data_IF_599964446973
#
_entry.id   IF_599964446973
#
_cell.length_a   1.000
_cell.length_b   1.000
_cell.length_c   1.000
_cell.angle_alpha   90.00
_cell.angle_beta   90.00
_cell.angle_gamma   90.00
#
_symmetry.space_group_name_H-M   'P 1'
#
loop_
_entity.id
_entity.type
_entity.pdbx_description
1 polymer ?
#
# COMPACT_ATOMS: atom_id res chain seq x y z
N UNK A 1 -10.88 -16.18 -1.23
CA UNK A 1 -9.99 -16.31 -1.65
C UNK A 1 -8.87 -17.27 -1.28
N UNK A 2 -9.12 -18.35 -2.20
CA UNK A 2 -8.27 -19.71 -2.06
C UNK A 2 -6.10 -19.33 -2.23
N UNK A 3 -5.87 -20.48 -1.80
CA UNK A 3 -4.33 -20.02 -1.70
C UNK A 3 -3.96 -19.81 -3.43
N UNK A 4 -4.44 -20.75 -4.29
CA UNK A 4 -3.88 -20.98 -5.49
C UNK A 4 -4.49 -19.57 -6.25
N UNK A 5 -5.49 -19.11 -5.48
CA UNK A 5 -6.16 -18.04 -6.62
C UNK A 5 -4.93 -16.39 -6.03
N UNK A 6 -4.83 -16.63 -5.21
CA UNK A 6 -3.68 -15.37 -4.27
C UNK A 6 -2.55 -15.57 -5.23
N UNK A 7 -1.76 -17.19 -5.47
CA UNK A 7 -0.72 -16.69 -6.31
C UNK A 7 -0.96 -16.62 -7.62
N UNK A 8 -2.11 -17.11 -7.89
CA UNK A 8 -2.41 -16.07 -9.44
C UNK A 8 -2.37 -15.03 -9.30
N UNK A 9 -3.04 -14.69 -8.63
CA UNK A 9 -3.26 -12.82 -8.40
C UNK A 9 -1.82 -12.18 -8.33
N UNK A 10 -1.02 -12.69 -7.65
CA UNK A 10 0.12 -11.94 -7.50
C UNK A 10 1.05 -11.91 -8.16
N UNK A 11 1.19 -13.41 -9.03
CA UNK A 11 1.82 -13.95 -10.10
C UNK A 11 1.29 -12.68 -11.30
N UNK A 12 0.07 -12.12 -11.15
CA UNK A 12 -1.00 -11.42 -12.22
C UNK A 12 -0.11 -10.34 -12.13
N UNK A 13 -0.01 -10.03 -11.19
CA UNK A 13 0.03 -8.07 -10.65
C UNK A 13 1.43 -8.08 -10.73
N UNK A 14 2.26 -9.00 -10.35
CA UNK A 14 3.73 -8.77 -11.07
C UNK A 14 4.31 -9.08 -11.87
N UNK A 15 3.77 -9.56 -13.01
CA UNK A 15 3.95 -9.43 -14.48
C UNK A 15 3.83 -8.62 -15.17
N UNK A 16 2.37 -7.75 -14.92
CA UNK A 16 1.94 -6.47 -15.43
C UNK A 16 2.74 -5.42 -15.11
N UNK A 17 2.92 -5.69 -13.68
CA UNK A 17 4.50 -4.26 -13.47
C UNK A 17 5.30 -4.21 -13.74
N UNK A 18 5.75 -5.06 -14.20
CA UNK A 18 7.18 -5.80 -14.58
C UNK A 18 7.38 -5.53 -15.89
N UNK A 19 6.50 -5.93 -16.75
CA UNK A 19 6.16 -5.41 -17.96
C UNK A 19 6.22 -3.80 -18.27
N UNK A 20 5.57 -3.18 -17.40
CA UNK A 20 5.33 -1.66 -17.95
C UNK A 20 6.86 -1.21 -17.13
N UNK A 21 7.48 -1.75 -16.37
CA UNK A 21 8.46 -1.47 -15.70
C UNK A 21 9.77 -1.55 -17.07
N UNK A 22 9.80 -2.69 -17.36
CA UNK A 22 10.84 -3.22 -18.80
C UNK A 22 10.50 -2.16 -19.97
N UNK A 23 9.26 -2.04 -20.56
CA UNK A 23 8.86 -1.26 -21.20
C UNK A 23 9.13 0.43 -20.79
N UNK A 24 8.95 1.11 -20.29
CA UNK A 24 9.36 2.31 -19.52
C UNK A 24 11.29 2.42 -19.12
N UNK A 25 12.10 1.37 -19.43
CA UNK A 25 13.67 1.11 -18.86
C UNK A 25 13.71 1.68 -17.31
N UNK A 26 13.03 1.58 -16.65
CA UNK A 26 13.27 1.77 -15.56
C UNK A 26 14.08 0.29 -14.64
N UNK A 27 14.58 0.94 -13.78
CA UNK A 27 15.78 0.13 -12.78
C UNK A 27 14.71 -0.30 -11.54
N UNK A 28 14.83 -1.86 -11.11
CA UNK A 28 14.22 -2.01 -10.19
C UNK A 28 14.39 -1.47 -9.18
N UNK A 29 14.94 -0.97 -8.25
CA UNK A 29 14.96 0.17 -7.15
C UNK A 29 14.28 1.44 -7.30
N UNK A 30 14.24 1.78 -8.60
CA UNK A 30 13.78 3.22 -8.82
C UNK A 30 11.91 3.11 -8.92
N UNK A 31 12.03 1.82 -9.06
CA UNK A 31 10.60 1.20 -9.39
C UNK A 31 9.85 0.93 -8.17
N UNK A 32 10.59 0.21 -7.27
CA UNK A 32 9.83 -0.74 -6.43
C UNK A 32 9.12 0.08 -4.94
N UNK A 33 9.47 1.50 -4.78
CA UNK A 33 8.77 2.38 -4.31
C UNK A 33 7.60 2.91 -4.38
N UNK A 34 7.38 3.33 -5.51
CA UNK A 34 6.28 3.39 -6.00
C UNK A 34 5.38 2.74 -6.51
N UNK A 35 5.67 1.54 -6.89
CA UNK A 35 4.56 0.11 -7.05
C UNK A 35 4.25 -0.35 -5.33
N UNK A 36 4.83 -0.24 -4.59
CA UNK A 36 4.61 -0.61 -2.80
C UNK A 36 3.82 0.56 -2.15
N UNK A 37 4.01 1.86 -2.78
CA UNK A 37 2.82 2.89 -2.63
C UNK A 37 1.63 2.80 -2.91
N UNK A 38 1.51 2.04 -4.68
CA UNK A 38 0.48 2.30 -5.30
C UNK A 38 -0.78 0.85 -4.20
N UNK A 39 0.14 -0.05 -4.59
CA UNK A 39 -0.54 -1.31 -3.42
C UNK A 39 -0.89 -1.06 -2.14
N UNK A 40 -0.04 0.31 -1.24
CA UNK A 40 -0.74 0.76 -0.26
C UNK A 40 -1.95 1.31 -0.24
N UNK A 41 -2.22 2.24 -1.73
CA UNK A 41 -2.57 3.33 -1.77
C UNK A 41 -4.50 2.06 -2.06
N UNK A 42 -4.39 1.18 -2.87
CA UNK A 42 -5.59 0.38 -2.34
C UNK A 42 -5.75 -0.33 -1.94
N UNK A 43 -4.71 -0.99 -0.32
CA UNK A 43 -5.57 -1.29 0.87
C UNK A 43 -5.79 0.05 1.22
N UNK A 44 -5.82 1.03 1.23
CA UNK A 44 -6.07 2.06 1.85
C UNK A 44 -7.81 2.29 1.48
N UNK A 45 -7.88 2.35 0.27
CA UNK A 45 -9.51 2.89 -0.42
C UNK A 45 -10.10 1.55 -0.28
N UNK A 46 -9.61 0.60 -0.49
CA UNK A 46 -10.76 -0.70 0.00
C UNK A 46 -11.02 -1.04 1.29
N UNK A 47 -10.15 -0.62 2.23
CA UNK A 47 -10.42 -0.64 4.00
C UNK A 47 -11.33 0.61 4.21
N UNK A 48 -11.30 1.92 3.62
CA UNK A 48 -12.33 3.05 3.87
C UNK A 48 -12.92 2.52 3.20
N UNK A 49 -13.28 2.46 1.99
CA UNK A 49 -14.57 1.79 1.20
C UNK A 49 -15.17 0.94 2.12
N UNK A 50 -14.99 -0.08 2.92
CA UNK A 50 -15.84 -1.34 3.69
C UNK A 50 -16.32 -0.44 4.84
N UNK A 51 -15.83 0.73 5.27
CA UNK A 51 -16.20 1.67 6.86
C UNK A 51 -16.74 2.67 6.27
N UNK A 52 -17.12 2.84 4.93
CA UNK A 52 -16.99 4.34 4.52
C UNK A 52 -18.50 4.54 4.58
N UNK A 53 -19.97 3.86 4.28
CA UNK A 53 -21.00 3.83 4.79
C UNK A 53 -21.49 4.12 6.54
N UNK A 54 -20.67 3.62 7.66
CA UNK A 54 -20.79 3.15 8.92
C UNK A 54 -20.18 4.86 9.48
N UNK A 55 -18.86 5.26 8.51
CA UNK A 55 -18.43 6.53 8.63
C UNK A 55 -19.40 7.85 8.74
N UNK A 56 -19.97 7.55 7.15
CA UNK A 56 -20.91 8.41 6.79
C UNK A 56 -22.37 8.84 7.69
N UNK A 57 -22.75 7.05 8.11
CA UNK A 57 -23.75 7.36 8.98
C UNK A 57 -23.60 8.07 10.57
N UNK A 58 -22.46 7.59 11.40
CA UNK A 58 -21.52 8.60 12.41
C UNK A 58 -21.92 9.75 12.19
N UNK A 59 -20.80 10.51 10.98
CA UNK A 59 -20.97 11.96 10.92
C UNK A 59 -22.32 12.43 10.75
N UNK A 60 -23.38 11.80 10.24
CA UNK A 60 -24.50 12.43 9.64
C UNK A 60 -25.59 12.12 10.89
N UNK A 61 -25.31 11.65 12.26
CA UNK A 61 -25.82 11.49 13.44
C UNK A 61 -25.31 12.57 14.27
N UNK A 62 -23.77 12.35 14.40
CA UNK A 62 -23.10 13.67 15.33
C UNK A 62 -23.67 14.90 14.84
N UNK A 63 -23.91 15.54 13.57
CA UNK A 63 -23.76 16.57 12.51
C UNK A 63 -25.40 17.70 13.50
N UNK A 64 -24.43 18.64 13.98
CA UNK A 64 -25.65 19.58 14.44
C UNK A 64 -25.66 19.02 16.13
N UNK A 65 -24.78 18.50 16.98
CA UNK A 65 -24.86 18.09 18.43
C UNK A 65 -23.80 18.35 19.16
N UNK A 66 -24.19 18.29 20.02
CA UNK A 66 -22.34 18.21 21.13
C UNK A 66 -21.32 17.47 20.68
N UNK A 67 -21.29 16.94 20.73
CA UNK A 67 -20.61 15.73 19.76
C UNK A 67 -20.14 15.28 18.22
N UNK A 68 -20.42 16.49 17.73
CA UNK A 68 -19.94 17.14 16.38
C UNK A 68 -18.45 16.87 16.34
N UNK A 69 -18.17 15.85 15.15
CA UNK A 69 -16.92 15.50 15.15
C UNK A 69 -16.69 15.47 13.53
N UNK A 70 -15.60 16.03 12.85
CA UNK A 70 -15.45 15.73 11.42
C UNK A 70 -15.06 13.96 10.88
N UNK A 71 -15.46 14.46 9.53
CA UNK A 71 -15.62 13.05 9.07
C UNK A 71 -14.19 12.39 9.18
N UNK A 72 -13.22 12.91 9.09
CA UNK A 72 -11.58 12.89 9.12
C UNK A 72 -11.40 12.06 10.38
N UNK A 73 -11.83 12.31 11.41
CA UNK A 73 -11.63 11.84 12.88
C UNK A 73 -12.51 10.90 13.22
N UNK A 74 -13.93 10.92 12.45
CA UNK A 74 -14.59 9.63 12.55
C UNK A 74 -13.99 8.28 11.90
N UNK A 75 -13.47 8.96 10.69
CA UNK A 75 -12.54 7.74 10.13
C UNK A 75 -11.64 6.93 10.47
N UNK A 76 -10.89 8.01 11.14
CA UNK A 76 -9.51 7.00 11.65
C UNK A 76 -9.77 6.48 12.29
N UNK A 77 -10.86 6.93 13.84
CA UNK A 77 -11.30 6.11 14.95
C UNK A 77 -11.73 5.03 14.16
N UNK A 78 -12.29 5.07 13.10
CA UNK A 78 -13.19 3.67 13.12
C UNK A 78 -12.32 2.63 12.25
N UNK A 79 -11.57 2.87 11.07
CA UNK A 79 -10.59 1.97 10.35
C UNK A 79 -9.28 2.63 10.20
N UNK A 80 -8.64 3.25 11.07
CA UNK A 80 -7.38 4.38 10.69
C UNK A 80 -6.92 4.73 9.68
N UNK A 81 -7.71 4.85 8.46
CA UNK A 81 -7.40 5.81 7.60
C UNK A 81 -8.82 6.85 7.45
N UNK A 82 -8.37 8.09 6.80
CA UNK A 82 -9.34 8.83 5.52
C UNK A 82 -8.64 9.21 4.28
N UNK A 83 -9.52 8.77 3.58
CA UNK A 83 -9.10 9.05 2.29
C UNK A 83 -9.97 10.13 1.62
N UNK A 84 -9.59 11.48 1.52
CA UNK A 84 -10.25 12.62 0.40
C UNK A 84 -10.74 11.96 -0.56
N UNK A 85 -11.29 12.78 -1.92
CA UNK A 85 -12.28 12.26 -2.94
C UNK A 85 -11.11 11.81 -4.05
N UNK A 86 -9.88 12.81 -3.95
CA UNK A 86 -8.77 12.80 -4.72
C UNK A 86 -7.78 11.68 -4.57
N UNK A 87 -7.84 10.80 -3.55
CA UNK A 87 -7.39 9.74 -3.03
C UNK A 87 -7.72 8.41 -3.62
N UNK A 88 -8.97 8.63 -3.97
CA UNK A 88 -9.57 7.27 -4.28
C UNK A 88 -9.31 6.44 -5.33
N UNK A 89 -9.21 5.30 -5.39
CA UNK A 89 -8.56 4.75 -6.94
C UNK A 89 -9.56 4.96 -8.10
N UNK A 90 -10.73 4.88 -7.67
CA UNK A 90 -11.76 5.44 -9.00
C UNK A 90 -11.66 6.45 -9.28
N UNK A 91 -11.23 7.37 -8.47
CA UNK A 91 -11.35 9.32 -9.29
C UNK A 91 -9.49 9.09 -9.93
N UNK A 92 -8.61 8.53 -9.56
CA UNK A 92 -7.58 8.62 -10.22
C UNK A 92 -7.48 7.49 -11.51
N UNK A 93 -8.09 6.66 -11.79
CA UNK A 93 -8.46 5.82 -12.84
C UNK A 93 -8.87 6.82 -13.96
N UNK A 94 -10.06 7.55 -13.47
CA UNK A 94 -10.83 8.42 -14.28
C UNK A 94 -10.43 9.85 -14.52
N UNK A 95 -8.97 10.16 -14.52
CA UNK A 95 -8.76 11.46 -14.68
C UNK A 95 -8.72 12.06 -15.80
N UNK A 96 -9.02 12.83 -16.21
CA UNK A 96 -8.63 12.89 -18.37
C UNK A 96 -7.16 13.20 -18.30
N UNK A 97 -6.76 12.09 -19.16
CA UNK A 97 -5.31 12.03 -20.03
C UNK A 97 -4.62 13.63 -20.08
N UNK A 98 -5.27 14.54 -19.95
CA UNK A 98 -4.01 15.90 -19.80
C UNK A 98 -3.94 16.17 -18.77
N UNK A 99 -4.21 15.43 -17.60
CA UNK A 99 -3.85 15.76 -16.53
C UNK A 99 -2.46 14.34 -16.51
N UNK A 100 -1.52 15.84 -15.32
CA UNK A 100 -0.41 14.71 -14.57
C UNK A 100 -0.69 13.88 -13.66
N UNK A 101 -0.93 12.01 -14.14
CA UNK A 101 -1.36 11.15 -12.72
C UNK A 101 0.07 11.26 -10.96
N UNK A 102 0.95 11.60 -11.96
CA UNK A 102 2.38 11.55 -11.02
C UNK A 102 1.87 12.88 -9.59
N UNK A 103 1.59 13.95 -10.57
CA UNK A 103 0.87 14.78 -9.50
C UNK A 103 -0.70 14.44 -8.78
N UNK A 104 -1.30 13.65 -9.34
CA UNK A 104 -2.83 13.26 -8.52
C UNK A 104 -2.13 12.12 -7.70
N UNK A 105 -1.06 11.25 -8.44
CA UNK A 105 -0.79 10.24 -6.92
C UNK A 105 -0.15 11.49 -5.52
N UNK A 106 0.26 12.18 -6.02
CA UNK A 106 1.28 12.75 -4.78
C UNK A 106 0.48 13.60 -4.24
N UNK A 107 -0.76 14.20 -4.51
CA UNK A 107 -1.54 14.95 -3.99
C UNK A 107 -2.63 13.81 -3.52
N UNK A 108 -2.76 11.85 -3.88
CA UNK A 108 -3.60 11.14 -2.98
C UNK A 108 -2.73 11.21 -1.84
N UNK A 109 -1.14 10.92 -2.55
CA UNK A 109 -0.65 10.60 -0.68
C UNK A 109 -1.21 11.37 0.32
N UNK A 110 -0.49 12.47 -0.04
CA UNK A 110 -0.15 13.73 1.09
C UNK A 110 -1.86 13.91 1.15
N UNK A 111 -2.71 13.65 0.74
CA UNK A 111 -4.08 14.24 1.24
C UNK A 111 -4.59 12.62 2.20
N UNK A 112 -3.94 11.69 2.43
CA UNK A 112 -3.79 10.48 3.64
C UNK A 112 -3.29 11.02 4.26
N UNK A 113 -2.06 11.91 4.20
CA UNK A 113 -0.81 11.89 5.42
C UNK A 113 -1.31 13.17 6.00
N UNK A 114 -1.95 13.98 5.44
CA UNK A 114 -2.61 14.91 6.14
C UNK A 114 -3.36 14.97 7.62
N UNK A 115 -4.16 13.52 7.52
CA UNK A 115 -4.57 13.35 8.69
C UNK A 115 -4.12 12.56 9.64
N UNK A 116 -2.63 11.99 9.66
CA UNK A 116 -2.31 10.97 10.23
C UNK A 116 -1.15 11.55 11.32
N UNK A 117 -0.56 11.03 11.85
CA UNK A 117 0.02 11.36 13.29
C UNK A 117 1.52 12.02 12.40
N UNK A 118 2.14 12.44 13.49
CA UNK A 118 3.53 12.74 12.89
C UNK A 118 4.51 11.52 12.68
N UNK A 119 4.35 10.63 13.20
CA UNK A 119 4.84 9.26 12.54
C UNK A 119 5.10 8.78 11.01
N UNK A 120 3.64 9.22 10.99
CA UNK A 120 3.12 8.69 9.38
C UNK A 120 3.34 10.52 8.19
N UNK A 121 3.71 10.99 8.85
CA UNK A 121 4.28 12.37 7.64
C UNK A 121 5.62 11.44 6.72
N UNK A 122 5.31 11.65 5.50
CA UNK A 122 6.21 11.53 4.59
C UNK A 122 6.99 10.32 4.32
N UNK A 123 5.93 9.38 4.90
CA UNK A 123 5.96 7.73 4.95
C UNK A 123 6.07 7.08 3.45
N UNK A 124 4.82 7.95 2.95
CA UNK A 124 4.13 7.55 1.63
C UNK A 124 4.96 8.06 0.31
N UNK A 125 5.62 7.26 -1.03
CA UNK A 125 5.85 8.03 -2.08
C UNK A 125 5.04 8.91 -2.49
N UNK A 126 5.87 10.16 -2.75
CA UNK A 126 5.79 11.14 -3.27
C UNK A 126 6.65 11.78 -4.52
N UNK A 127 7.30 11.98 -4.72
CA UNK A 127 8.25 12.22 -6.05
C UNK A 127 8.90 11.28 -6.79
N UNK A 128 8.64 10.14 -6.14
CA UNK A 128 9.24 9.27 -7.28
C UNK A 128 8.20 8.78 -8.35
N UNK A 129 6.68 9.23 -8.25
CA UNK A 129 5.84 8.96 -9.77
C UNK A 129 6.42 10.29 -10.84
N UNK A 130 7.14 11.11 -10.59
CA UNK A 130 7.56 11.87 -11.49
C UNK A 130 8.24 11.57 -12.50
N UNK A 131 9.72 10.83 -11.83
CA UNK A 131 10.53 9.85 -12.61
C UNK A 131 9.95 8.96 -13.17
N UNK A 132 9.06 8.34 -12.67
CA UNK A 132 8.26 7.46 -14.06
C UNK A 132 7.47 8.12 -14.91
N UNK A 133 6.62 9.38 -14.54
CA UNK A 133 5.85 9.69 -15.44
C UNK A 133 6.92 10.11 -16.48
N UNK A 134 8.16 10.90 -16.33
CA UNK A 134 9.30 11.90 -17.22
C UNK A 134 9.70 10.81 -18.00
N UNK A 135 9.69 9.23 -17.27
CA UNK A 135 10.18 8.32 -18.73
C UNK A 135 8.85 8.06 -19.55
N UNK A 136 8.01 7.33 -19.11
CA UNK A 136 6.91 7.17 -19.95
C UNK A 136 5.39 7.62 -19.22
N UNK A 137 4.79 8.09 -19.55
CA UNK A 137 3.11 8.99 -18.77
C UNK A 137 2.08 8.25 -18.89
N UNK A 138 1.93 7.13 -19.61
CA UNK A 138 1.14 5.81 -19.74
C UNK A 138 1.62 4.68 -18.47
N UNK A 139 2.74 4.79 -17.91
CA UNK A 139 2.95 3.50 -16.76
C UNK A 139 2.03 3.83 -16.14
N UNK A 140 2.42 4.77 -15.23
CA UNK A 140 1.33 5.01 -13.88
C UNK A 140 -0.32 4.72 -14.15
N UNK A 141 -0.83 5.41 -15.20
CA UNK A 141 -2.15 4.73 -15.39
C UNK A 141 -2.18 2.96 -15.69
N UNK A 142 -1.08 2.65 -16.14
CA UNK A 142 -0.99 0.98 -16.54
C UNK A 142 -1.28 0.25 -15.10
N UNK A 143 -0.21 1.15 -14.13
CA UNK A 143 0.20 0.34 -13.27
C UNK A 143 -1.59 0.63 -11.86
N UNK A 144 -1.85 1.67 -12.35
CA UNK A 144 -3.22 2.11 -11.58
C UNK A 144 -4.21 0.85 -12.09
N UNK A 145 -4.42 0.86 -13.13
CA UNK A 145 -5.52 -0.60 -13.74
C UNK A 145 -4.51 -1.78 -13.27
N UNK A 146 -3.64 -2.68 -13.44
CA UNK A 146 -3.06 -3.34 -12.74
C UNK A 146 -3.57 -3.66 -11.29
N UNK A 147 -3.40 -2.65 -10.28
CA UNK A 147 -3.62 -2.91 -9.01
C UNK A 147 -5.11 -2.51 -8.53
N UNK A 148 -6.09 -1.86 -9.72
CA UNK A 148 -7.62 -1.98 -9.48
C UNK A 148 -8.24 -3.76 -9.41
N UNK A 149 -7.06 -4.55 -10.12
CA UNK A 149 -7.88 -6.21 -9.91
C UNK A 149 -8.18 -6.25 -8.92
N UNK A 150 -7.48 -6.15 -7.68
CA UNK A 150 -7.58 -6.21 -6.36
C UNK A 150 -8.46 -6.12 -6.25
N UNK A 151 -9.36 -7.05 -5.62
CA UNK A 151 -10.93 -7.21 -5.40
C UNK A 151 -11.31 -6.33 -4.43
N UNK A 152 -12.42 -5.91 -3.94
CA UNK A 152 -12.68 -4.70 -3.27
C UNK A 152 -12.97 -4.86 -1.70
N UNK A 153 -13.46 -6.31 -1.71
CA UNK A 153 -13.41 -7.34 -0.45
C UNK A 153 -12.18 -7.61 -0.10
N UNK A 154 -10.81 -7.67 -0.51
CA UNK A 154 -9.61 -8.45 0.23
C UNK A 154 -9.54 -7.48 1.49
N UNK A 155 -9.45 -8.30 2.01
CA UNK A 155 -8.59 -8.58 3.34
C UNK A 155 -7.04 -7.84 4.17
N UNK A 156 -7.23 -7.31 4.95
CA UNK A 156 -5.64 -6.71 5.07
C UNK A 156 -4.86 -7.90 5.27
N UNK A 157 -4.53 -8.95 5.55
CA UNK A 157 -4.60 -10.46 5.23
C UNK A 157 -3.51 -10.72 3.32
N UNK A 158 -4.77 -10.24 2.74
CA UNK A 158 -4.47 -10.62 1.20
C UNK A 158 -3.42 -9.37 0.41
N UNK A 159 -3.61 -7.82 0.83
CA UNK A 159 -2.76 -6.99 1.52
C UNK A 159 -1.37 -7.32 1.73
N UNK A 160 -1.66 -7.62 2.86
CA UNK A 160 0.02 -8.48 3.56
C UNK A 160 0.99 -9.29 2.44
N UNK A 161 0.23 -10.38 2.20
CA UNK A 161 0.92 -11.27 1.00
C UNK A 161 1.36 -10.96 -0.04
N UNK A 162 0.36 -9.95 -0.64
CA UNK A 162 1.06 -9.24 -1.99
C UNK A 162 1.85 -8.51 -1.92
N UNK A 163 2.38 -7.37 -0.33
CA UNK A 163 3.15 -6.55 -0.22
C UNK A 163 4.79 -7.07 0.08
N UNK A 164 4.52 -8.27 0.88
CA UNK A 164 5.70 -9.61 1.02
C UNK A 164 5.94 -9.62 -0.23
N UNK A 165 4.98 -10.22 -1.45
CA UNK A 165 5.66 -10.53 -2.36
C UNK A 165 5.89 -9.91 -3.32
N UNK A 166 5.84 -8.72 -3.43
CA UNK A 166 6.42 -7.57 -4.46
C UNK A 166 8.25 -7.18 -3.44
N UNK A 167 7.71 -6.91 -2.32
CA UNK A 167 8.93 -6.83 -1.86
C UNK A 167 10.03 -8.32 -1.61
N UNK A 168 9.85 -9.55 -1.77
CA UNK A 168 10.57 -10.29 -2.29
C UNK A 168 11.38 -10.28 -3.25
N UNK A 169 10.35 -10.22 -4.28
CA UNK A 169 10.63 -9.71 -6.39
C UNK A 169 11.49 -8.69 -6.09
N UNK A 170 11.20 -7.61 -5.60
CA UNK A 170 12.10 -6.44 -5.36
C UNK A 170 13.74 -6.97 -5.13
N UNK A 171 13.72 -7.43 -4.00
CA UNK A 171 15.45 -8.10 -3.23
C UNK A 171 15.80 -8.72 -4.03
N UNK A 172 15.27 -9.45 -4.72
CA UNK A 172 15.40 -10.60 -5.96
C UNK A 172 16.09 -9.97 -6.67
N UNK A 173 15.52 -8.79 -7.19
CA UNK A 173 15.87 -8.28 -8.82
C UNK A 173 16.83 -7.76 -8.52
N UNK A 174 17.04 -6.84 -7.40
CA UNK A 174 18.08 -6.03 -7.15
C UNK A 174 19.87 -6.61 -6.96
N UNK A 175 19.54 -7.93 -6.62
CA UNK A 175 21.25 -8.71 -6.47
C UNK A 175 22.03 -8.34 -5.52
N UNK A 176 21.69 -7.12 -4.63
CA UNK A 176 22.51 -7.04 -3.13
C UNK A 176 22.07 -6.89 -2.09
N UNK A 177 23.08 -8.01 -1.38
CA UNK A 177 23.08 -8.37 -0.25
C UNK A 177 22.10 -8.53 0.97
N UNK A 178 20.55 -9.40 0.07
CA UNK A 178 20.03 -9.57 0.34
C UNK A 178 19.62 -9.97 1.78
N UNK A 179 20.41 -9.78 3.28
CA UNK A 179 20.17 -10.40 4.55
C UNK A 179 19.85 -8.99 5.23
N UNK A 180 20.16 -7.59 4.74
CA UNK A 180 20.27 -6.49 5.48
C UNK A 180 18.83 -5.67 5.43
N UNK A 181 18.43 -6.11 4.00
CA UNK A 181 16.86 -5.33 3.60
C UNK A 181 15.83 -5.96 3.24
N UNK A 182 15.75 -7.47 3.33
CA UNK A 182 14.65 -8.76 3.53
C UNK A 182 15.18 -9.94 3.70
N UNK A 183 14.69 -9.98 4.61
CA UNK A 183 14.69 -11.49 5.18
C UNK A 183 14.16 -12.67 4.74
N UNK A 184 13.90 -14.02 4.18
CA UNK A 184 13.24 -14.86 3.34
C UNK A 184 12.07 -15.36 4.60
N UNK A 185 10.93 -15.51 3.89
CA UNK A 185 9.59 -15.73 5.31
C UNK A 185 9.72 -17.06 5.82
N UNK A 186 10.50 -18.26 5.30
CA UNK A 186 11.01 -19.18 5.42
C UNK A 186 11.86 -18.91 7.18
N UNK A 187 12.94 -18.55 7.06
CA UNK A 187 14.12 -18.21 7.94
C UNK A 187 12.99 -17.33 9.16
N UNK A 188 12.53 -15.96 8.74
CA UNK A 188 11.57 -15.65 9.49
C UNK A 188 10.64 -16.35 10.10
N UNK A 189 9.77 -17.25 9.78
CA UNK A 189 9.11 -18.22 10.30
C UNK A 189 9.98 -18.93 11.22
N UNK A 190 10.74 -19.57 10.63
CA UNK A 190 11.36 -19.99 11.69
C UNK A 190 12.25 -19.61 13.33
N UNK A 191 12.74 -18.29 13.15
CA UNK A 191 12.85 -17.74 14.21
C UNK A 191 11.88 -17.46 15.25
N UNK A 192 10.94 -16.77 14.54
CA UNK A 192 9.58 -16.47 15.62
C UNK A 192 9.33 -17.90 15.84
N UNK A 193 9.05 -18.87 15.45
CA UNK A 193 8.47 -20.19 15.85
C UNK A 193 9.40 -20.72 16.99
N UNK A 194 10.92 -20.58 16.72
CA UNK A 194 11.70 -20.75 17.83
C UNK A 194 11.84 -19.93 19.33
N UNK A 195 11.25 -18.44 18.81
CA UNK A 195 11.23 -17.36 19.87
C UNK A 195 10.36 -17.60 21.12
N UNK A 196 8.84 -18.33 20.11
CA UNK A 196 7.66 -18.00 20.93
C UNK A 196 7.33 -16.77 21.61
N UNK A 197 7.50 -15.35 20.83
CA UNK A 197 7.07 -14.03 21.62
C UNK A 197 5.70 -13.71 21.92
N UNK A 198 4.99 -14.71 22.84
CA UNK A 198 3.56 -14.69 23.05
C UNK A 198 3.17 -13.59 23.88
N UNK A 199 4.35 -12.58 24.47
CA UNK A 199 4.19 -11.68 25.43
C UNK A 199 5.95 -10.87 25.33
N UNK A 200 5.63 -9.31 25.71
CA UNK A 200 6.56 -8.72 25.98
C UNK A 200 7.11 -7.61 25.14
N UNK A 201 8.35 -7.32 25.03
CA UNK A 201 8.43 -6.35 23.91
C UNK A 201 9.45 -6.78 22.95
N UNK A 202 8.73 -6.90 21.29
CA UNK A 202 9.85 -7.64 20.22
C UNK A 202 10.96 -6.41 20.21
N UNK A 203 12.34 -6.77 19.96
CA UNK A 203 13.33 -5.62 19.18
C UNK A 203 13.72 -6.58 18.61
N UNK A 204 14.31 -5.61 17.42
CA UNK A 204 14.71 -5.96 16.24
C UNK A 204 15.77 -4.73 15.31
N UNK A 205 17.03 -4.55 16.00
CA UNK A 205 17.72 -3.81 15.53
C UNK A 205 18.22 -3.77 14.34
N UNK A 206 17.77 -4.30 13.19
CA UNK A 206 18.53 -4.15 12.00
C UNK A 206 17.00 -4.83 11.07
N UNK A 207 16.03 -4.55 11.63
CA UNK A 207 14.64 -4.73 10.93
C UNK A 207 14.25 -5.00 9.28
N UNK A 208 14.80 -4.00 8.87
CA UNK A 208 15.04 -3.88 7.05
C UNK A 208 13.42 -3.46 6.88
N UNK A 209 13.23 -4.58 6.14
CA UNK A 209 11.33 -4.77 5.52
C UNK A 209 10.28 -4.59 6.79
N UNK A 210 10.97 -5.14 7.94
CA UNK A 210 10.11 -5.06 9.12
C UNK A 210 9.61 -7.04 9.15
N UNK A 211 9.76 -7.55 8.59
CA UNK A 211 9.47 -9.01 8.46
C UNK A 211 9.44 -9.70 9.35
N UNK A 212 10.03 -9.71 10.89
CA UNK A 212 9.88 -10.13 12.12
C UNK A 212 8.94 -9.52 12.51
N UNK A 213 8.07 -8.72 12.83
CA UNK A 213 6.82 -7.56 13.17
C UNK A 213 6.37 -8.26 12.68
N UNK A 214 5.83 -8.65 11.56
CA UNK A 214 4.68 -8.91 10.48
C UNK A 214 4.66 -10.45 11.02
N UNK A 215 5.39 -11.33 10.99
CA UNK A 215 5.16 -12.72 11.48
C UNK A 215 4.91 -13.32 13.06
N UNK A 216 5.28 -12.29 13.76
CA UNK A 216 5.44 -12.02 15.35
C UNK A 216 3.69 -11.49 15.55
N UNK A 217 3.17 -10.91 14.58
CA UNK A 217 1.32 -10.12 14.92
C UNK A 217 0.50 -11.43 14.87
N UNK A 218 1.24 -12.64 14.16
CA UNK A 218 0.32 -13.74 13.56
C UNK A 218 0.41 -14.56 15.03
#
# INVERSE_FOLDING_TARGET
MTNEQLKKLDDKLWDSANALRAYGGIKAADYAVPVLGLIFLKFADNKYSLFEQKILAEYKKDKGSRMERPVEEIALATCGFYLPENARFDYLLNLAGNQSMAKALREAMKGIEKFQDAKFQDVLPSEAYFEIEKKKDDILPGLLRTFSDIPKDATGDVFGKIYEYFLGKFAMSEGQKGGEFFTPTSVVRFIVEVIEPYKGKLYDPACGSGGMFVQSAT
#
